data_IF_740733703726
#
_entry.id   IF_740733703726
#
_cell.length_a   1.000
_cell.length_b   1.000
_cell.length_c   1.000
_cell.angle_alpha   90.00
_cell.angle_beta   90.00
_cell.angle_gamma   90.00
#
_symmetry.space_group_name_H-M   'P 1'
#
loop_
_entity.id
_entity.type
_entity.pdbx_description
1 polymer ?
#
# COMPACT_ATOMS: atom_id res chain seq x y z
N UNK A 1 -14.72 37.16 -40.42
CA UNK A 1 -13.74 37.11 -40.72
C UNK A 1 -13.21 37.95 -39.02
N UNK A 2 -12.52 36.99 -38.46
CA UNK A 2 -11.40 37.81 -37.23
C UNK A 2 -10.54 36.70 -37.49
N UNK A 3 -9.00 37.59 -37.72
CA UNK A 3 -7.97 36.51 -37.30
C UNK A 3 -7.57 36.70 -36.74
N UNK A 4 -7.13 35.56 -35.67
CA UNK A 4 -6.51 35.15 -34.52
C UNK A 4 -5.37 34.91 -35.14
N UNK A 5 -4.32 35.16 -34.34
CA UNK A 5 -3.08 34.55 -34.87
C UNK A 5 -2.46 33.25 -34.21
N UNK A 6 -2.46 32.39 -35.48
CA UNK A 6 -1.76 30.97 -34.98
C UNK A 6 -0.71 30.98 -34.07
N UNK A 7 -0.88 30.51 -32.59
CA UNK A 7 0.72 30.32 -32.22
C UNK A 7 0.79 28.97 -32.86
N UNK A 8 2.16 28.90 -32.78
CA UNK A 8 3.12 28.29 -33.61
C UNK A 8 3.35 27.14 -32.78
N UNK A 9 2.75 25.51 -32.47
CA UNK A 9 3.12 24.81 -31.67
C UNK A 9 4.56 24.60 -31.31
N UNK A 10 5.12 25.00 -30.24
CA UNK A 10 6.96 25.23 -29.86
C UNK A 10 7.03 23.46 -29.24
N UNK A 11 6.16 22.29 -29.64
CA UNK A 11 6.58 21.39 -29.46
C UNK A 11 5.80 20.79 -30.52
N UNK A 12 6.70 20.27 -31.61
CA UNK A 12 6.12 19.90 -33.06
C UNK A 12 5.16 18.12 -32.86
N UNK A 13 4.45 17.80 -33.18
CA UNK A 13 4.39 15.85 -33.06
C UNK A 13 5.75 15.42 -34.12
N UNK A 14 6.14 14.84 -33.45
CA UNK A 14 7.38 14.28 -34.03
C UNK A 14 7.31 12.98 -33.17
N UNK A 15 6.89 11.97 -33.83
CA UNK A 15 7.40 10.41 -33.88
C UNK A 15 8.75 10.40 -34.15
N UNK A 16 9.55 10.64 -32.69
CA UNK A 16 11.24 10.89 -33.13
C UNK A 16 11.74 9.34 -32.82
N UNK A 17 11.89 8.33 -33.96
CA UNK A 17 12.77 7.12 -33.91
C UNK A 17 14.29 7.72 -34.32
N UNK A 18 13.97 8.26 -33.24
CA UNK A 18 16.20 8.33 -32.85
C UNK A 18 17.19 7.29 -32.56
N UNK A 19 18.32 7.07 -32.87
CA UNK A 19 19.44 6.44 -32.53
C UNK A 19 19.69 6.84 -31.26
N UNK A 20 20.19 6.03 -30.16
CA UNK A 20 19.89 6.35 -28.78
C UNK A 20 21.51 6.67 -28.60
N UNK A 21 21.81 7.46 -28.94
CA UNK A 21 22.92 7.84 -28.58
C UNK A 21 23.22 9.11 -27.45
N UNK A 22 23.38 8.51 -26.04
CA UNK A 22 23.08 9.68 -25.06
C UNK A 22 21.75 9.35 -24.28
N UNK A 23 21.05 8.35 -24.35
CA UNK A 23 19.77 8.16 -23.44
C UNK A 23 20.08 6.97 -22.86
N UNK A 24 20.03 7.26 -21.09
CA UNK A 24 19.70 6.05 -20.36
C UNK A 24 18.39 5.79 -20.02
N UNK A 25 18.15 3.98 -20.31
CA UNK A 25 17.07 3.22 -19.95
C UNK A 25 17.38 2.83 -18.47
N UNK A 26 16.06 3.05 -17.41
CA UNK A 26 16.75 2.18 -15.93
C UNK A 26 15.04 1.59 -15.83
N UNK A 27 15.42 0.40 -15.30
CA UNK A 27 13.95 -0.22 -15.17
C UNK A 27 14.10 -0.74 -13.18
N UNK A 28 13.70 -0.26 -12.78
CA UNK A 28 14.26 -0.14 -11.12
C UNK A 28 15.78 0.50 -11.29
N UNK A 29 16.63 -0.58 -10.10
CA UNK A 29 17.57 -0.22 -10.01
C UNK A 29 18.75 -0.97 -11.02
N UNK A 30 17.93 -1.47 -12.30
CA UNK A 30 18.68 -2.55 -13.52
C UNK A 30 18.64 -1.16 -14.83
N UNK A 31 20.52 -0.84 -14.96
CA UNK A 31 20.20 -0.35 -16.62
C UNK A 31 19.96 -0.92 -17.70
N UNK A 32 19.23 -0.61 -18.25
CA UNK A 32 19.29 -1.40 -19.41
C UNK A 32 19.47 -0.89 -20.73
N UNK A 33 20.13 0.25 -20.90
CA UNK A 33 20.35 0.96 -21.98
C UNK A 33 20.69 0.00 -23.12
N UNK A 34 21.98 -0.55 -22.90
CA UNK A 34 22.47 -1.75 -24.20
C UNK A 34 21.38 -2.78 -24.56
N UNK A 35 20.05 -2.81 -23.74
CA UNK A 35 19.50 -3.99 -24.30
C UNK A 35 18.20 -3.57 -25.50
N UNK A 36 18.25 -1.99 -25.51
CA UNK A 36 16.92 -0.86 -25.99
C UNK A 36 17.45 -1.50 -26.92
N UNK A 37 16.68 -2.18 -28.51
CA UNK A 37 16.81 -2.18 -29.45
C UNK A 37 15.40 -1.08 -30.26
N UNK A 38 14.55 -0.76 -29.59
CA UNK A 38 13.92 0.49 -30.13
C UNK A 38 13.35 1.13 -29.15
N UNK A 39 12.71 2.29 -28.97
CA UNK A 39 11.67 3.07 -28.08
C UNK A 39 11.24 4.01 -28.66
N UNK A 40 9.80 4.10 -28.47
CA UNK A 40 8.98 5.31 -28.69
C UNK A 40 8.42 6.14 -27.13
N UNK A 41 8.05 7.45 -27.17
CA UNK A 41 7.96 8.24 -26.50
C UNK A 41 6.22 8.90 -27.13
N UNK A 42 5.36 8.74 -26.09
CA UNK A 42 3.67 9.71 -26.52
C UNK A 42 3.80 10.55 -25.36
N UNK A 43 3.75 11.44 -25.94
CA UNK A 43 2.85 12.73 -24.80
C UNK A 43 2.36 13.44 -25.66
N UNK A 44 1.39 13.26 -25.52
CA UNK A 44 -0.14 14.32 -26.25
C UNK A 44 -0.57 14.90 -25.46
N UNK A 45 -1.37 15.86 -25.32
CA UNK A 45 -2.59 17.21 -24.54
C UNK A 45 -3.69 15.72 -24.17
N UNK A 46 -3.86 15.88 -23.03
CA UNK A 46 -5.28 15.40 -22.52
C UNK A 46 -5.11 13.74 -22.90
N UNK A 47 -3.70 13.07 -22.78
CA UNK A 47 -3.24 11.36 -22.74
C UNK A 47 -2.44 11.74 -21.81
N UNK A 48 -2.58 10.59 -21.12
CA UNK A 48 -1.69 9.99 -20.45
C UNK A 48 0.16 9.69 -20.98
N UNK A 49 1.03 9.99 -21.11
CA UNK A 49 2.55 9.91 -21.43
C UNK A 49 2.89 8.06 -20.96
N UNK A 50 3.19 7.78 -22.74
CA UNK A 50 3.11 6.60 -23.23
C UNK A 50 4.81 6.19 -23.34
N UNK A 51 5.18 4.93 -23.02
CA UNK A 51 6.17 4.69 -24.03
C UNK A 51 5.67 3.06 -24.29
N UNK A 52 7.01 2.88 -25.30
CA UNK A 52 6.85 1.39 -26.01
C UNK A 52 8.30 0.85 -26.02
N UNK A 53 9.04 0.24 -25.35
CA UNK A 53 10.07 -0.18 -25.20
C UNK A 53 10.74 -1.54 -25.76
N UNK A 54 11.64 -1.94 -26.68
CA UNK A 54 12.11 -3.15 -27.10
C UNK A 54 13.06 -3.62 -26.55
N UNK A 55 13.04 -4.78 -25.28
CA UNK A 55 14.52 -4.98 -25.39
C UNK A 55 14.73 -6.39 -25.84
N UNK A 56 16.29 -6.39 -26.18
CA UNK A 56 16.67 -7.95 -26.90
C UNK A 56 16.69 -8.85 -25.76
N UNK A 57 16.82 -10.15 -25.09
CA UNK A 57 17.01 -11.07 -24.44
C UNK A 57 18.25 -11.30 -24.46
N UNK A 58 19.15 -11.31 -25.16
CA UNK A 58 20.37 -11.34 -25.39
C UNK A 58 21.33 -11.23 -23.99
N UNK A 59 20.76 -10.37 -23.23
CA UNK A 59 21.73 -9.59 -22.45
C UNK A 59 21.37 -10.47 -21.05
N UNK A 60 22.34 -10.86 -20.94
CA UNK A 60 21.96 -11.56 -18.99
C UNK A 60 20.96 -10.80 -18.01
N UNK A 61 21.24 -9.56 -17.79
CA UNK A 61 20.97 -8.65 -17.18
C UNK A 61 19.33 -8.41 -17.08
N UNK A 62 19.14 -8.81 -18.44
CA UNK A 62 17.46 -8.85 -18.47
C UNK A 62 16.45 -10.00 -17.58
N UNK A 63 17.21 -11.06 -17.15
CA UNK A 63 16.77 -12.41 -16.25
C UNK A 63 16.35 -11.19 -15.27
N UNK A 64 17.29 -10.14 -14.49
CA UNK A 64 17.30 -9.95 -13.33
C UNK A 64 16.28 -8.31 -13.12
N UNK A 65 15.74 -8.60 -13.95
CA UNK A 65 14.59 -7.35 -14.23
C UNK A 65 13.47 -7.70 -13.44
N UNK A 66 12.81 -6.66 -12.67
CA UNK A 66 11.61 -6.55 -11.99
C UNK A 66 10.43 -6.02 -12.47
N UNK A 67 9.63 -6.41 -13.30
CA UNK A 67 8.42 -5.89 -14.50
C UNK A 67 7.78 -5.35 -13.03
N UNK A 68 7.70 -5.10 -12.13
CA UNK A 68 7.16 -4.17 -11.05
C UNK A 68 7.44 -2.68 -10.43
N UNK A 69 9.20 -3.11 -11.15
CA UNK A 69 9.95 -1.36 -10.74
C UNK A 69 9.32 -0.54 -11.94
N UNK A 70 9.54 0.68 -11.21
CA UNK A 70 9.10 2.25 -12.13
C UNK A 70 10.75 2.20 -13.11
N UNK A 71 9.92 2.62 -14.75
CA UNK A 71 10.99 2.96 -15.41
C UNK A 71 11.44 4.88 -15.64
N UNK A 72 12.78 4.97 -15.74
CA UNK A 72 13.03 5.94 -15.71
C UNK A 72 13.76 5.95 -17.25
N UNK A 73 13.47 6.77 -16.98
CA UNK A 73 13.91 7.48 -19.39
C UNK A 73 14.74 8.41 -18.96
N UNK A 74 16.29 9.38 -19.06
CA UNK A 74 16.60 10.41 -18.96
C UNK A 74 17.98 10.58 -20.02
N UNK A 75 18.02 11.51 -20.14
CA UNK A 75 18.99 12.16 -21.57
C UNK A 75 20.28 12.48 -21.04
N UNK A 76 21.68 12.07 -20.66
CA UNK A 76 22.90 12.46 -20.42
C UNK A 76 22.96 11.39 -19.51
N UNK A 77 23.89 11.60 -18.29
CA UNK A 77 24.09 10.70 -17.25
C UNK A 77 24.81 11.73 -16.28
N UNK A 78 24.39 11.28 -14.64
CA UNK A 78 24.61 12.06 -14.06
C UNK A 78 24.37 13.31 -13.27
N UNK A 79 24.23 13.57 -12.62
CA UNK A 79 23.86 15.35 -12.58
C UNK A 79 22.84 15.97 -13.63
N UNK A 80 23.41 16.41 -14.53
CA UNK A 80 22.88 17.05 -15.55
C UNK A 80 22.09 15.99 -16.59
N UNK A 81 21.63 14.91 -15.62
CA UNK A 81 20.80 14.16 -16.99
C UNK A 81 19.01 14.28 -16.73
N UNK A 82 18.66 14.68 -17.80
CA UNK A 82 17.52 15.37 -18.43
C UNK A 82 16.29 14.24 -18.42
N UNK A 83 14.97 14.27 -17.19
CA UNK A 83 14.18 13.14 -17.92
C UNK A 83 13.65 13.48 -18.36
N UNK A 84 13.22 12.39 -19.53
CA UNK A 84 12.45 12.20 -20.45
C UNK A 84 11.48 11.45 -20.65
N UNK A 85 11.25 10.13 -19.64
CA UNK A 85 10.00 9.36 -19.17
C UNK A 85 10.00 8.86 -18.17
N UNK A 86 9.13 9.06 -17.12
CA UNK A 86 8.73 8.44 -15.67
C UNK A 86 7.49 7.62 -16.21
N UNK A 87 7.55 6.13 -15.28
CA UNK A 87 6.10 5.59 -15.78
C UNK A 87 6.25 4.00 -15.18
N UNK A 88 5.65 3.21 -14.97
CA UNK A 88 5.19 2.27 -14.77
C UNK A 88 5.05 1.14 -15.94
N UNK A 89 5.67 -0.26 -15.59
CA UNK A 89 5.22 -1.04 -16.88
C UNK A 89 3.68 -1.94 -16.97
N UNK A 90 3.08 -1.68 -17.61
CA UNK A 90 1.97 -1.95 -17.70
C UNK A 90 2.03 -4.10 -18.20
N UNK A 91 2.81 -3.86 -19.29
CA UNK A 91 2.24 -5.61 -19.84
C UNK A 91 3.54 -5.61 -20.82
N UNK A 92 4.37 -6.71 -20.71
CA UNK A 92 5.29 -7.30 -21.02
C UNK A 92 5.18 -8.34 -22.10
N UNK A 93 5.35 -8.22 -23.64
CA UNK A 93 5.34 -9.36 -24.57
C UNK A 93 6.43 -9.88 -25.34
N UNK A 94 6.25 -11.20 -25.48
CA UNK A 94 7.66 -11.77 -26.47
C UNK A 94 6.82 -11.76 -27.50
N UNK A 95 7.42 -11.21 -28.37
CA UNK A 95 7.43 -11.24 -30.12
C UNK A 95 8.63 -11.04 -30.51
N UNK A 96 8.67 -12.38 -31.87
CA UNK A 96 10.09 -12.43 -32.52
C UNK A 96 11.25 -12.55 -31.26
N UNK A 97 11.62 -12.90 -30.56
CA UNK A 97 12.46 -13.02 -29.67
C UNK A 97 13.11 -11.80 -29.08
N UNK A 98 11.66 -11.09 -28.98
CA UNK A 98 12.39 -9.47 -28.31
C UNK A 98 11.05 -9.25 -27.03
N UNK A 99 11.38 -8.24 -26.08
CA UNK A 99 10.42 -7.88 -25.20
C UNK A 99 10.16 -7.30 -25.25
N UNK A 100 8.39 -6.76 -25.77
CA UNK A 100 7.74 -5.56 -26.16
C UNK A 100 7.52 -4.89 -24.65
N UNK A 101 7.82 -4.25 -24.07
CA UNK A 101 7.04 -3.20 -22.47
C UNK A 101 6.62 -2.12 -22.80
N UNK A 102 5.62 -2.12 -22.63
CA UNK A 102 4.28 -1.17 -22.37
C UNK A 102 4.11 -0.31 -21.19
N UNK A 103 4.59 0.84 -21.24
CA UNK A 103 4.69 1.60 -19.92
C UNK A 103 3.61 2.88 -19.83
N UNK A 104 3.34 3.10 -18.58
CA UNK A 104 2.36 4.44 -18.75
C UNK A 104 3.35 5.06 -17.64
N UNK A 105 2.79 6.48 -17.52
CA UNK A 105 3.19 7.30 -16.59
C UNK A 105 2.71 7.77 -14.96
N UNK A 106 1.31 7.18 -15.55
CA UNK A 106 0.19 6.69 -14.04
C UNK A 106 -0.11 5.49 -14.14
N UNK A 107 0.07 4.55 -13.89
CA UNK A 107 -0.73 3.04 -13.69
C UNK A 107 -2.15 3.09 -12.64
N UNK A 108 -1.51 3.63 -11.54
CA UNK A 108 -2.17 3.70 -10.34
C UNK A 108 -3.77 4.30 -10.98
N UNK A 109 -3.95 5.52 -11.67
CA UNK A 109 -4.96 5.96 -12.07
C UNK A 109 -5.81 4.70 -13.26
N UNK A 110 -5.40 3.52 -13.96
CA UNK A 110 -5.57 2.76 -14.38
C UNK A 110 -5.87 1.32 -13.82
N UNK A 111 -5.06 1.49 -12.46
CA UNK A 111 -5.35 0.36 -12.02
C UNK A 111 -6.35 0.67 -10.15
N UNK A 112 -7.18 1.47 -10.28
CA UNK A 112 -8.44 1.83 -9.64
C UNK A 112 -9.26 2.55 -9.81
N UNK A 113 -10.61 1.77 -9.67
CA UNK A 113 -11.76 2.04 -10.01
C UNK A 113 -12.11 2.69 -9.10
N UNK A 114 -13.03 4.04 -9.09
CA UNK A 114 -12.98 5.22 -8.03
C UNK A 114 -14.43 4.72 -8.55
N UNK A 115 -14.78 5.17 -7.29
CA UNK A 115 -16.72 5.09 -6.42
C UNK A 115 -17.35 5.86 -6.96
N UNK A 116 -18.55 6.03 -6.89
CA UNK A 116 -19.28 7.24 -7.47
C UNK A 116 -19.07 8.32 -6.84
N UNK A 117 -19.20 9.45 -7.29
CA UNK A 117 -19.25 11.07 -6.94
C UNK A 117 -20.33 11.81 -7.46
N UNK A 118 -20.91 12.68 -6.48
CA UNK A 118 -21.74 14.08 -6.75
C UNK A 118 -20.86 15.43 -5.98
N UNK A 119 -21.39 16.66 -6.89
CA UNK A 119 -20.46 17.81 -6.30
C UNK A 119 -21.25 18.60 -6.98
N UNK A 120 -20.82 19.86 -5.94
CA UNK A 120 -21.25 21.44 -6.57
C UNK A 120 -20.27 22.38 -6.03
N UNK A 121 -20.03 23.41 -6.63
CA UNK A 121 -19.19 24.43 -6.68
C UNK A 121 -18.20 24.37 -7.56
N UNK A 122 -17.32 25.82 -7.93
CA UNK A 122 -16.28 25.85 -9.18
C UNK A 122 -15.18 25.59 -8.90
N UNK A 123 -14.57 25.08 -7.39
CA UNK A 123 -13.28 24.90 -7.30
C UNK A 123 -13.31 23.08 -6.84
N UNK A 124 -14.63 22.65 -6.73
CA UNK A 124 -14.57 21.31 -6.22
C UNK A 124 -13.83 20.08 -7.32
N UNK A 125 -14.34 20.25 -8.81
CA UNK A 125 -13.01 19.21 -9.50
C UNK A 125 -11.69 19.55 -9.52
N UNK A 126 -11.48 20.69 -9.06
CA UNK A 126 -9.52 20.68 -9.05
C UNK A 126 -9.54 19.99 -7.67
N UNK A 127 -10.46 20.32 -6.40
CA UNK A 127 -9.98 18.96 -5.42
C UNK A 127 -10.35 17.52 -5.77
N UNK A 128 -11.04 17.10 -6.43
CA UNK A 128 -11.48 15.76 -7.00
C UNK A 128 -10.27 15.02 -7.38
N UNK A 129 -9.59 15.68 -8.57
CA UNK A 129 -8.30 15.28 -9.56
C UNK A 129 -7.29 15.52 -8.08
N UNK A 130 -6.99 16.86 -7.82
CA UNK A 130 -6.16 16.48 -5.91
C UNK A 130 -6.57 15.00 -4.93
N UNK A 131 -7.81 14.52 -5.06
CA UNK A 131 -8.15 13.38 -4.10
C UNK A 131 -8.13 12.62 -4.81
N UNK A 132 -8.41 12.32 -6.20
CA UNK A 132 -7.59 11.28 -6.82
C UNK A 132 -6.62 10.86 -7.03
N UNK A 133 -5.86 12.04 -7.32
CA UNK A 133 -3.90 11.34 -7.24
C UNK A 133 -3.78 11.30 -5.77
N UNK A 134 -4.11 11.47 -5.15
CA UNK A 134 -3.52 11.12 -3.58
C UNK A 134 -4.31 9.70 -3.35
N UNK A 135 -5.69 9.20 -3.70
CA UNK A 135 -6.12 7.83 -3.53
C UNK A 135 -5.18 6.86 -4.26
N UNK A 136 -4.85 7.52 -5.52
CA UNK A 136 -4.05 6.89 -6.45
C UNK A 136 -2.41 6.31 -5.78
N UNK A 137 -1.84 7.38 -4.98
CA UNK A 137 -0.93 6.86 -4.04
C UNK A 137 -0.05 7.95 -4.44
N UNK A 138 0.00 9.30 -5.17
CA UNK A 138 0.81 9.88 -5.38
C UNK A 138 1.09 11.37 -4.44
N UNK A 139 1.96 10.97 -4.02
CA UNK A 139 2.67 12.63 -2.95
C UNK A 139 2.15 13.88 -3.24
N UNK A 140 2.01 14.63 -2.42
CA UNK A 140 1.53 15.98 -2.68
C UNK A 140 2.65 17.08 -3.24
N UNK A 141 3.93 16.15 -3.10
CA UNK A 141 4.71 17.04 -4.08
C UNK A 141 5.16 16.97 -5.28
N UNK A 142 4.27 15.67 -5.72
CA UNK A 142 4.18 15.06 -6.75
C UNK A 142 3.08 15.59 -8.10
N UNK A 143 1.97 16.02 -7.00
CA UNK A 143 0.90 16.92 -7.45
C UNK A 143 0.97 18.38 -7.83
N UNK A 144 1.60 18.63 -9.35
CA UNK A 144 1.07 19.81 -9.70
C UNK A 144 0.23 20.23 -10.25
N UNK A 145 -0.90 21.56 -9.51
CA UNK A 145 -2.18 21.58 -9.58
C UNK A 145 -1.90 23.37 -9.90
N UNK A 146 -2.25 24.12 -10.84
CA UNK A 146 -1.52 25.10 -10.17
C UNK A 146 -2.76 26.48 -9.49
N UNK A 147 -3.99 25.88 -9.49
CA UNK A 147 -5.17 26.42 -8.71
C UNK A 147 -5.06 25.58 -7.27
N UNK A 148 -4.24 24.95 -6.69
CA UNK A 148 -4.51 24.40 -5.45
C UNK A 148 -3.81 25.17 -4.04
N UNK A 149 -3.00 26.40 -4.49
CA UNK A 149 -3.00 27.30 -2.87
C UNK A 149 -3.96 27.84 -2.92
N UNK A 150 -4.63 27.09 -1.54
CA UNK A 150 -5.81 27.91 -0.56
C UNK A 150 -5.50 28.17 0.58
N UNK A 151 -6.28 28.87 1.36
CA UNK A 151 -6.27 28.92 2.34
C UNK A 151 -6.34 28.28 3.44
N UNK A 152 -6.47 27.47 4.49
CA UNK A 152 -7.21 26.85 5.47
C UNK A 152 -8.47 27.76 5.17
N UNK A 153 -9.57 26.65 5.75
CA UNK A 153 -11.27 26.53 5.76
C UNK A 153 -11.44 25.18 6.49
N UNK A 154 -12.41 26.00 7.09
CA UNK A 154 -13.38 24.69 8.14
C UNK A 154 -14.22 23.83 7.28
N UNK A 155 -14.15 22.87 7.21
CA UNK A 155 -14.89 21.76 6.27
C UNK A 155 -16.16 21.15 7.40
N UNK A 156 -17.25 21.06 7.24
CA UNK A 156 -18.31 20.25 7.84
C UNK A 156 -18.15 18.94 6.74
N UNK A 157 -18.04 17.52 7.35
CA UNK A 157 -17.70 16.46 6.85
C UNK A 157 -18.70 15.47 7.77
N UNK A 158 -19.48 14.70 6.83
CA UNK A 158 -20.90 14.18 7.50
C UNK A 158 -20.46 12.46 6.78
N UNK A 159 -20.66 11.17 8.13
CA UNK A 159 -20.20 10.19 7.56
C UNK A 159 -21.40 9.26 7.96
N UNK A 160 -22.78 8.20 7.27
CA UNK A 160 -23.20 7.54 7.41
C UNK A 160 -22.83 6.69 8.57
N UNK A 161 -23.40 6.33 9.65
CA UNK A 161 -23.23 5.51 10.52
C UNK A 161 -24.47 4.09 10.00
N UNK A 162 -23.63 2.86 10.50
CA UNK A 162 -24.85 1.63 10.61
C UNK A 162 -24.69 0.75 11.78
N UNK A 163 -25.46 0.07 12.28
CA UNK A 163 -25.81 -0.99 13.53
C UNK A 163 -25.51 0.10 14.45
N UNK A 164 -26.30 1.31 14.61
CA UNK A 164 -26.38 2.16 15.92
C UNK A 164 -27.87 2.79 15.24
N UNK A 165 -28.90 3.22 16.26
CA UNK A 165 -29.37 3.81 16.56
C UNK A 165 -29.60 5.12 17.30
N UNK A 166 -29.87 6.62 16.85
CA UNK A 166 -29.58 7.54 17.41
C UNK A 166 -30.86 8.29 18.03
N UNK A 167 -30.85 9.23 19.08
CA UNK A 167 -31.96 9.46 19.39
C UNK A 167 -32.57 11.00 18.27
N UNK A 168 -33.32 11.50 18.31
CA UNK A 168 -34.05 12.46 17.29
C UNK A 168 -32.53 13.95 18.06
N UNK A 169 -32.30 14.04 19.31
CA UNK A 169 -31.57 14.96 19.34
C UNK A 169 -30.03 14.54 19.49
N UNK A 170 -29.42 15.37 19.02
CA UNK A 170 -27.83 15.68 18.82
C UNK A 170 -27.03 14.72 20.27
N UNK A 171 -26.38 14.06 19.77
CA UNK A 171 -25.38 12.86 20.67
C UNK A 171 -23.89 13.40 20.88
N UNK A 172 -22.98 13.88 21.84
CA UNK A 172 -21.53 14.51 21.21
C UNK A 172 -20.45 13.09 21.89
N UNK A 173 -19.75 12.89 21.08
CA UNK A 173 -19.10 11.63 21.49
C UNK A 173 -17.59 12.20 21.38
N UNK A 174 -16.91 12.50 21.92
CA UNK A 174 -15.21 13.33 21.58
C UNK A 174 -15.75 14.65 20.43
N UNK A 175 -14.94 14.64 19.58
CA UNK A 175 -15.36 15.45 18.90
C UNK A 175 -16.26 15.25 17.14
N UNK A 176 -16.61 14.27 17.95
CA UNK A 176 -17.81 13.68 16.98
C UNK A 176 -19.20 13.99 17.48
N UNK A 177 -20.29 14.72 16.24
CA UNK A 177 -21.91 14.70 16.89
C UNK A 177 -22.26 13.68 15.81
N UNK A 178 -23.37 12.94 16.79
CA UNK A 178 -23.87 11.94 16.50
C UNK A 178 -25.51 12.28 15.52
N UNK A 179 -25.78 12.45 14.93
CA UNK A 179 -27.49 12.72 13.81
C UNK A 179 -28.27 11.78 14.04
N UNK A 180 -29.93 11.57 14.36
CA UNK A 180 -30.85 10.53 14.09
C UNK A 180 -31.69 11.56 13.10
N UNK A 181 -31.77 10.95 11.34
CA UNK A 181 -32.34 11.12 11.00
C UNK A 181 -32.67 13.17 10.10
N UNK A 182 -32.21 14.05 11.04
CA UNK A 182 -32.68 15.22 10.55
C UNK A 182 -31.54 15.66 9.52
N UNK A 183 -30.58 14.90 9.22
CA UNK A 183 -29.55 15.34 8.48
C UNK A 183 -29.56 14.63 7.08
N UNK A 184 -31.01 13.22 6.95
CA UNK A 184 -31.29 12.64 6.05
C UNK A 184 -30.81 13.51 4.52
N UNK A 185 -31.71 14.59 4.54
CA UNK A 185 -32.47 15.50 3.55
C UNK A 185 -30.85 15.94 3.16
N UNK A 186 -29.94 16.49 3.77
CA UNK A 186 -28.79 17.63 3.61
C UNK A 186 -28.41 17.07 1.83
N UNK A 187 -27.83 15.72 1.45
CA UNK A 187 -27.16 15.66 0.47
C UNK A 187 -27.90 16.17 -0.78
N UNK A 188 -29.34 15.82 -0.61
CA UNK A 188 -30.20 16.14 -1.67
C UNK A 188 -30.28 17.55 -2.05
N UNK A 189 -30.81 18.26 -1.13
CA UNK A 189 -30.90 19.81 -0.71
C UNK A 189 -29.45 20.26 -1.52
N UNK A 190 -28.64 20.06 -1.33
CA UNK A 190 -27.12 20.22 -1.66
C UNK A 190 -26.33 19.58 -3.03
N UNK A 191 -27.12 18.75 -3.53
CA UNK A 191 -26.34 18.35 -4.20
C UNK A 191 -27.25 17.73 -5.66
N UNK A 192 -28.68 17.80 -5.22
CA UNK A 192 -29.66 17.17 -5.83
C UNK A 192 -29.28 16.16 -6.16
N UNK A 193 -31.14 15.19 -6.96
CA UNK A 193 -31.30 13.84 -6.45
C UNK A 193 -30.32 13.36 -7.74
N UNK A 194 -29.39 12.16 -7.03
CA UNK A 194 -28.73 11.32 -7.73
C UNK A 194 -28.36 9.76 -7.17
N UNK A 195 -28.41 8.49 -7.99
CA UNK A 195 -28.49 7.28 -7.55
C UNK A 195 -27.55 7.27 -6.08
N UNK A 196 -26.25 7.77 -6.17
CA UNK A 196 -25.18 8.33 -4.79
C UNK A 196 -25.73 9.27 -3.80
N UNK A 197 -26.82 9.86 -4.34
CA UNK A 197 -27.13 11.07 -2.97
C UNK A 197 -28.78 10.17 -2.53
N UNK A 198 -29.50 9.28 -3.41
CA UNK A 198 -30.27 8.19 -2.94
C UNK A 198 -30.11 7.48 -1.53
N UNK A 199 -28.59 6.81 -1.92
CA UNK A 199 -27.90 5.71 -1.48
C UNK A 199 -27.53 6.08 -0.07
N UNK A 200 -26.94 7.78 -0.29
CA UNK A 200 -26.61 8.09 1.06
C UNK A 200 -27.43 8.45 2.00
N UNK A 201 -28.93 8.80 1.10
CA UNK A 201 -30.03 9.03 2.28
C UNK A 201 -30.60 7.98 2.62
N UNK A 202 -30.11 6.37 2.63
CA UNK A 202 -30.81 5.18 3.10
C UNK A 202 -30.59 5.34 4.30
N UNK A 203 -29.39 5.63 4.93
CA UNK A 203 -28.95 5.83 6.37
C UNK A 203 -29.72 6.27 7.29
N UNK A 204 -29.93 6.23 8.78
CA UNK A 204 -30.92 6.75 9.48
C UNK A 204 -30.04 7.37 10.46
N UNK A 205 -28.67 7.59 10.72
CA UNK A 205 -27.69 7.95 11.49
C UNK A 205 -26.50 8.37 11.22
N UNK A 206 -26.23 9.54 11.09
CA UNK A 206 -24.80 9.81 10.72
C UNK A 206 -23.92 10.80 11.85
N UNK A 207 -22.71 10.58 11.64
CA UNK A 207 -21.60 11.18 12.41
C UNK A 207 -21.07 12.69 11.49
N UNK A 208 -21.16 13.75 12.18
CA UNK A 208 -20.69 14.77 12.03
C UNK A 208 -19.40 15.46 12.17
N UNK A 209 -18.28 15.79 11.36
CA UNK A 209 -17.09 16.35 12.19
C UNK A 209 -16.42 17.83 11.76
N UNK A 210 -16.51 18.21 12.25
CA UNK A 210 -16.00 19.76 11.72
C UNK A 210 -14.18 20.09 12.31
N UNK A 211 -13.76 20.07 11.13
CA UNK A 211 -12.21 19.62 10.65
C UNK A 211 -11.48 21.58 9.81
N UNK A 212 -10.49 21.56 10.24
CA UNK A 212 -9.64 22.81 9.43
C UNK A 212 -8.36 22.07 8.72
N UNK A 213 -8.79 22.20 7.11
CA UNK A 213 -7.92 21.47 6.13
C UNK A 213 -7.76 22.93 5.07
N UNK A 214 -6.41 22.37 4.27
CA UNK A 214 -5.90 23.14 3.34
C UNK A 214 -7.24 22.61 1.90
N UNK A 215 -7.29 21.18 1.68
CA UNK A 215 -8.12 20.49 0.95
C UNK A 215 -8.85 19.65 1.29
N UNK A 216 -9.97 19.40 1.18
CA UNK A 216 -11.20 18.59 1.08
C UNK A 216 -11.08 17.04 1.35
N UNK A 217 -9.95 16.83 0.82
CA UNK A 217 -9.53 15.23 0.88
C UNK A 217 -9.05 15.12 1.88
N UNK A 218 -8.13 16.01 2.60
CA UNK A 218 -7.52 16.35 4.29
C UNK A 218 -8.29 16.15 5.08
N UNK A 219 -9.84 17.33 5.22
CA UNK A 219 -10.42 17.24 5.44
C UNK A 219 -11.32 16.19 5.90
N UNK A 220 -11.65 15.18 5.29
CA UNK A 220 -12.40 13.85 4.56
C UNK A 220 -11.75 12.62 5.38
N UNK A 221 -10.40 12.61 5.45
CA UNK A 221 -9.69 12.32 6.02
C UNK A 221 -9.29 11.77 7.43
N UNK A 222 -9.24 13.42 8.12
CA UNK A 222 -9.00 13.64 9.58
C UNK A 222 -10.01 13.07 10.05
N UNK A 223 -11.82 13.45 9.38
CA UNK A 223 -13.28 13.19 10.02
C UNK A 223 -13.27 11.77 9.94
N UNK A 224 -12.75 11.12 8.60
CA UNK A 224 -12.67 9.20 8.91
C UNK A 224 -12.01 8.87 10.08
N UNK A 225 -11.01 9.45 10.71
CA UNK A 225 -9.59 9.00 11.45
C UNK A 225 -10.96 9.72 12.50
N UNK A 226 -11.11 10.52 13.00
CA UNK A 226 -12.34 11.07 14.19
C UNK A 226 -13.51 9.86 14.54
N UNK A 227 -13.83 9.67 13.26
CA UNK A 227 -14.99 8.95 13.16
C UNK A 227 -14.99 7.08 13.91
N UNK A 228 -14.07 6.75 13.33
CA UNK A 228 -13.35 5.02 13.60
C UNK A 228 -12.72 5.13 14.81
N UNK A 229 -11.97 6.15 15.31
CA UNK A 229 -11.90 6.26 16.96
C UNK A 229 -13.31 6.25 17.99
N UNK A 230 -13.98 6.84 18.03
CA UNK A 230 -15.36 7.13 18.16
C UNK A 230 -15.99 5.62 17.99
N UNK A 231 -15.94 4.94 16.86
CA UNK A 231 -16.75 3.79 16.95
C UNK A 231 -16.21 2.50 17.26
N UNK A 232 -14.61 2.44 17.20
CA UNK A 232 -13.33 1.67 18.15
C UNK A 232 -14.17 2.08 19.67
N UNK A 233 -13.72 3.80 20.08
CA UNK A 233 -14.35 3.47 21.65
C UNK A 233 -15.88 2.85 22.61
N UNK A 234 -16.79 3.00 21.08
CA UNK A 234 -18.35 2.27 21.42
C UNK A 234 -18.30 1.08 21.40
N UNK A 235 -16.78 -0.24 20.47
CA UNK A 235 -16.99 -1.36 20.14
C UNK A 235 -16.00 -1.68 21.68
N UNK A 236 -15.24 -0.88 22.60
CA UNK A 236 -14.91 -1.40 23.86
C UNK A 236 -15.84 -1.05 24.33
N UNK A 237 -16.96 0.07 24.64
CA UNK A 237 -17.69 0.41 25.64
C UNK A 237 -18.92 -0.64 25.26
N UNK A 238 -19.59 -1.26 24.23
CA UNK A 238 -20.58 -2.18 24.49
C UNK A 238 -19.89 -3.95 24.56
N UNK A 239 -18.72 -3.63 25.08
CA UNK A 239 -18.19 -5.19 25.64
C UNK A 239 -17.53 -5.12 26.90
N UNK A 240 -17.74 -4.00 27.75
CA UNK A 240 -17.61 -3.23 29.40
C UNK A 240 -19.12 -4.44 30.08
N UNK A 241 -18.48 -5.24 30.92
CA UNK A 241 -19.50 -6.32 31.42
C UNK A 241 -19.41 -6.23 32.95
N UNK A 242 -18.68 -4.96 33.68
CA UNK A 242 -18.99 -4.28 35.33
C UNK A 242 -20.37 -4.10 35.15
N UNK A 243 -20.66 -4.23 36.23
CA UNK A 243 -22.27 -3.40 36.88
C UNK A 243 -22.24 -2.26 37.27
N UNK A 244 -20.86 -1.55 37.20
CA UNK A 244 -20.57 -0.08 37.61
C UNK A 244 -19.34 0.65 36.71
N UNK A 245 -19.65 1.39 35.80
CA UNK A 245 -18.62 2.11 35.20
C UNK A 245 -17.62 2.93 35.94
N UNK A 246 -16.48 3.34 36.10
CA UNK A 246 -15.45 3.57 37.30
C UNK A 246 -15.83 5.12 37.61
N UNK A 247 -16.81 5.81 36.66
CA UNK A 247 -17.13 6.97 37.55
C UNK A 247 -18.50 7.11 38.69
N UNK A 248 -18.66 5.35 38.57
CA UNK A 248 -19.92 5.30 39.68
C UNK A 248 -21.30 4.86 39.71
N UNK A 249 -21.71 5.15 37.94
CA UNK A 249 -22.59 5.16 37.10
C UNK A 249 -22.67 3.05 36.73
N UNK A 250 -24.14 3.00 37.09
CA UNK A 250 -24.69 1.61 36.96
C UNK A 250 -25.17 1.98 35.54
N UNK A 251 -24.89 1.40 33.98
CA UNK A 251 -25.85 1.27 33.35
C UNK A 251 -26.41 -0.07 32.89
N UNK A 252 -27.31 -0.05 31.87
CA UNK A 252 -28.54 -0.80 31.75
C UNK A 252 -27.06 -1.91 31.18
N UNK A 253 -27.22 -3.38 31.34
CA UNK A 253 -26.26 -4.34 30.29
C UNK A 253 -27.06 -5.15 29.80
N UNK A 254 -26.59 -5.41 28.55
CA UNK A 254 -27.44 -6.54 27.43
C UNK A 254 -26.68 -7.29 26.83
N UNK A 255 -26.59 -8.59 26.98
CA UNK A 255 -25.22 -9.43 26.38
C UNK A 255 -25.28 -8.89 24.58
N UNK A 256 -26.45 -9.14 24.05
CA UNK A 256 -26.80 -8.81 23.02
C UNK A 256 -25.59 -8.17 22.21
N UNK A 257 -25.85 -6.92 22.99
CA UNK A 257 -25.55 -5.69 22.48
C UNK A 257 -23.69 -5.57 22.10
N UNK A 258 -22.72 -6.53 22.69
CA UNK A 258 -21.57 -7.30 22.65
C UNK A 258 -21.53 -7.54 21.16
N UNK A 259 -22.62 -8.19 20.60
CA UNK A 259 -22.19 -8.87 18.89
C UNK A 259 -22.80 -7.77 17.75
N UNK A 260 -23.22 -6.63 18.02
CA UNK A 260 -23.23 -5.37 17.64
C UNK A 260 -21.92 -4.88 16.92
N UNK A 261 -22.34 -5.29 15.26
CA UNK A 261 -21.30 -4.66 14.23
C UNK A 261 -21.78 -3.32 13.79
N UNK A 262 -20.91 -2.13 14.77
CA UNK A 262 -21.18 -0.98 14.31
C UNK A 262 -20.09 -0.19 13.39
N UNK A 263 -20.50 0.17 12.53
CA UNK A 263 -19.25 0.80 11.20
C UNK A 263 -19.85 2.05 10.64
N UNK A 264 -18.96 2.96 9.76
CA UNK A 264 -19.38 4.06 9.00
C UNK A 264 -19.81 3.65 7.71
N UNK A 265 -20.47 3.92 6.88
CA UNK A 265 -20.64 3.40 5.35
C UNK A 265 -19.54 4.20 4.55
N UNK A 266 -18.67 3.82 3.81
CA UNK A 266 -18.37 4.30 2.49
C UNK A 266 -18.29 5.50 1.97
N UNK A 267 -19.63 6.17 2.10
CA UNK A 267 -20.11 7.16 1.47
C UNK A 267 -19.81 8.45 2.62
N UNK A 268 -18.98 9.52 2.21
CA UNK A 268 -18.77 10.45 2.87
C UNK A 268 -18.85 11.96 2.36
N UNK A 269 -19.95 12.97 2.82
CA UNK A 269 -20.43 14.44 2.47
C UNK A 269 -19.41 14.91 3.39
N UNK A 270 -18.54 16.23 2.07
CA UNK A 270 -17.99 17.15 2.42
C UNK A 270 -18.21 18.65 2.03
N UNK A 271 -18.47 19.36 2.84
CA UNK A 271 -18.73 20.99 2.75
C UNK A 271 -17.95 21.82 3.38
N UNK A 272 -17.32 22.79 2.67
CA UNK A 272 -16.58 23.92 2.73
C UNK A 272 -17.64 25.30 3.04
N UNK A 273 -16.80 25.36 4.37
CA UNK A 273 -18.22 26.59 5.32
C UNK A 273 -17.95 27.88 4.54
N UNK A 274 -16.90 28.47 4.30
CA UNK A 274 -16.49 29.52 3.50
C UNK A 274 -17.09 29.60 2.25
N UNK A 275 -16.61 28.50 1.07
CA UNK A 275 -16.53 28.33 -0.08
C UNK A 275 -17.59 28.01 -0.45
N UNK A 276 -18.54 27.50 0.50
CA UNK A 276 -19.65 26.21 0.04
C UNK A 276 -19.16 25.51 -1.31
N UNK A 277 -18.68 24.99 -1.09
CA UNK A 277 -17.74 24.13 -1.81
C UNK A 277 -18.51 22.58 -1.54
N UNK A 278 -19.13 21.65 -2.01
CA UNK A 278 -19.41 20.33 -1.78
C UNK A 278 -19.27 18.92 -2.60
N UNK A 279 -19.11 18.04 -1.98
CA UNK A 279 -18.57 16.86 -2.84
C UNK A 279 -19.57 15.53 -2.03
N UNK A 280 -20.29 14.57 -2.28
CA UNK A 280 -20.21 13.46 -1.92
C UNK A 280 -19.35 12.28 -2.50
N UNK A 281 -18.92 11.82 -1.95
CA UNK A 281 -17.94 10.37 -2.70
C UNK A 281 -17.86 9.62 -1.86
N UNK A 282 -17.97 8.40 -2.88
CA UNK A 282 -17.86 6.84 -2.04
C UNK A 282 -16.60 6.63 -2.10
N UNK A 283 -15.72 6.58 -0.98
CA UNK A 283 -14.47 6.40 -0.64
C UNK A 283 -13.83 5.20 -0.32
N UNK A 284 -14.83 4.31 -1.30
CA UNK A 284 -13.88 2.64 -1.27
C UNK A 284 -13.80 2.88 -2.73
N UNK A 285 -11.90 2.80 -2.77
CA UNK A 285 -11.13 2.59 -3.75
C UNK A 285 -11.18 1.08 -3.97
N UNK A 286 -11.43 0.66 -4.96
CA UNK A 286 -11.30 -1.17 -5.75
C UNK A 286 -10.40 -0.96 -6.74
N UNK A 287 -9.36 -1.59 -6.26
CA UNK A 287 -8.50 -2.13 -7.56
C UNK A 287 -8.75 -2.99 -8.50
N UNK A 288 -8.89 -2.66 -9.79
CA UNK A 288 -9.30 -3.53 -10.81
C UNK A 288 -8.80 -4.68 -10.98
N UNK A 289 -9.09 -6.06 -10.68
CA UNK A 289 -8.44 -7.10 -10.58
C UNK A 289 -9.08 -7.97 -11.34
N UNK A 290 -8.46 -7.90 -13.14
CA UNK A 290 -9.35 -8.92 -13.78
C UNK A 290 -9.13 -10.19 -13.22
N UNK A 291 -10.26 -11.14 -14.29
CA UNK A 291 -10.37 -12.38 -13.87
C UNK A 291 -9.46 -12.88 -14.74
N UNK A 292 -8.28 -13.78 -14.07
CA UNK A 292 -7.04 -14.52 -14.68
C UNK A 292 -7.66 -16.13 -15.01
N UNK A 293 -7.29 -16.03 -16.46
CA UNK A 293 -7.19 -17.37 -17.05
C UNK A 293 -6.43 -18.70 -16.70
N UNK A 294 -6.41 -19.70 -15.79
CA UNK A 294 -5.50 -20.62 -15.52
C UNK A 294 -4.35 -20.82 -16.54
N UNK A 295 -5.14 -21.57 -17.96
CA UNK A 295 -5.19 -22.00 -19.37
C UNK A 295 -3.99 -21.08 -19.74
N UNK A 296 -3.74 -19.87 -19.09
CA UNK A 296 -3.19 -18.84 -20.49
C UNK A 296 -1.48 -19.32 -20.57
N UNK A 297 -1.35 -19.62 -21.00
CA UNK A 297 0.39 -20.27 -21.27
C UNK A 297 1.26 -19.03 -21.55
N UNK A 298 0.76 -18.07 -21.15
CA UNK A 298 1.54 -16.63 -21.37
C UNK A 298 1.97 -16.55 -19.98
N UNK A 299 1.28 -16.51 -19.23
CA UNK A 299 1.41 -16.07 -17.99
C UNK A 299 1.92 -17.17 -16.73
N UNK A 300 2.37 -18.37 -17.60
CA UNK A 300 2.91 -19.34 -16.91
C UNK A 300 2.53 -19.60 -15.36
N UNK A 301 1.37 -19.62 -14.90
CA UNK A 301 0.97 -19.68 -13.87
C UNK A 301 0.83 -21.01 -12.68
N UNK A 302 0.98 -22.09 -13.78
CA UNK A 302 1.58 -23.63 -13.33
C UNK A 302 2.58 -23.68 -12.67
N UNK A 303 3.89 -22.79 -13.21
CA UNK A 303 4.80 -22.99 -13.07
C UNK A 303 5.86 -21.90 -12.16
N UNK A 304 6.35 -22.44 -11.14
CA UNK A 304 6.57 -23.52 -10.96
C UNK A 304 5.45 -23.97 -10.04
N UNK A 305 4.96 -25.18 -10.40
CA UNK A 305 3.74 -26.29 -9.46
C UNK A 305 4.49 -26.59 -8.23
N UNK A 306 3.71 -26.15 -6.97
CA UNK A 306 3.77 -26.30 -5.40
C UNK A 306 4.06 -28.04 -6.10
N UNK A 307 5.02 -28.97 -5.34
CA UNK A 307 5.02 -29.92 -5.49
C UNK A 307 4.09 -30.64 -4.37
N UNK A 308 4.04 -31.68 -4.52
CA UNK A 308 2.99 -33.05 -3.31
C UNK A 308 3.04 -32.92 -2.16
N UNK A 309 4.84 -32.68 -1.55
CA UNK A 309 5.21 -32.72 -0.40
C UNK A 309 6.10 -31.43 -0.05
N UNK A 310 5.49 -30.10 -0.47
CA UNK A 310 5.01 -29.04 -0.19
C UNK A 310 6.06 -28.65 1.54
N UNK A 311 6.87 -28.40 2.04
CA UNK A 311 7.03 -28.04 3.47
C UNK A 311 5.62 -27.17 3.93
N UNK A 312 5.94 -27.73 5.11
CA UNK A 312 4.63 -27.03 5.80
C UNK A 312 4.60 -25.42 6.23
N UNK A 313 6.47 -25.19 6.31
CA UNK A 313 6.42 -23.88 6.71
C UNK A 313 6.45 -23.13 5.39
N UNK A 314 6.84 -23.89 3.87
CA UNK A 314 6.76 -22.68 3.19
C UNK A 314 4.96 -22.61 2.56
N UNK A 315 4.20 -23.58 2.46
CA UNK A 315 2.81 -23.17 2.64
C UNK A 315 1.95 -22.51 3.51
N UNK A 316 2.45 -22.02 4.67
CA UNK A 316 2.04 -20.95 5.60
C UNK A 316 2.51 -20.06 4.75
N UNK A 317 4.23 -19.37 4.05
CA UNK A 317 4.44 -18.36 3.94
C UNK A 317 3.62 -17.80 2.62
N UNK A 318 3.57 -18.69 1.68
CA UNK A 318 2.57 -18.98 0.38
C UNK A 318 1.03 -18.12 1.08
N UNK A 319 0.57 -18.86 1.87
CA UNK A 319 -0.77 -18.59 2.77
C UNK A 319 -0.70 -16.95 3.02
N UNK A 320 0.32 -16.73 3.41
CA UNK A 320 1.10 -15.65 4.52
C UNK A 320 1.04 -14.31 3.45
N UNK A 321 1.67 -14.78 2.35
CA UNK A 321 1.17 -13.66 0.99
C UNK A 321 0.47 -13.30 0.54
N UNK A 322 -0.26 -14.39 -0.07
CA UNK A 322 -1.46 -14.64 -0.25
C UNK A 322 -2.42 -13.98 0.15
N UNK A 323 -2.90 -13.46 1.42
CA UNK A 323 -3.20 -12.38 2.34
C UNK A 323 -3.16 -11.19 2.57
N UNK A 324 -1.66 -10.66 2.54
CA UNK A 324 -1.31 -9.36 2.23
C UNK A 324 -1.80 -9.05 0.88
N UNK A 325 -1.54 -9.60 -0.06
CA UNK A 325 -1.89 -9.10 -1.32
C UNK A 325 -3.62 -9.06 -1.52
N UNK A 326 -4.01 -9.53 -0.59
CA UNK A 326 -5.58 -9.07 -0.46
C UNK A 326 -6.55 -8.80 0.02
N UNK A 327 -5.83 -8.22 1.44
CA UNK A 327 -5.97 -7.51 2.84
C UNK A 327 -5.88 -5.83 2.12
N UNK A 328 -6.89 -5.19 2.55
CA UNK A 328 -6.87 -3.81 2.20
C UNK A 328 -5.98 -3.11 3.19
N UNK A 329 -5.93 -3.16 4.80
CA UNK A 329 -5.52 -2.19 5.72
C UNK A 329 -4.23 -2.54 5.62
N UNK A 330 -3.16 -1.34 5.68
CA UNK A 330 -2.29 -1.51 5.38
C UNK A 330 -0.80 -1.85 6.54
N UNK A 331 -1.88 -1.89 7.50
CA UNK A 331 -0.81 -2.81 9.03
C UNK A 331 -0.88 -4.16 8.70
N UNK A 332 -2.63 -4.58 8.58
CA UNK A 332 -2.48 -5.56 8.25
C UNK A 332 -1.65 -6.38 7.13
N UNK A 333 -1.60 -5.55 5.99
CA UNK A 333 -0.82 -5.94 5.21
C UNK A 333 0.55 -6.00 5.38
N UNK A 334 1.56 -5.43 6.12
CA UNK A 334 2.46 -5.41 6.47
C UNK A 334 2.70 -6.35 7.33
N UNK A 335 2.36 -6.73 8.39
CA UNK A 335 1.58 -7.93 9.34
C UNK A 335 1.90 -8.95 8.60
N UNK A 336 0.81 -9.83 7.38
CA UNK A 336 0.71 -10.56 6.75
C UNK A 336 2.10 -10.79 5.95
N UNK A 337 3.08 -10.12 5.20
CA UNK A 337 4.31 -10.28 4.28
C UNK A 337 5.08 -10.29 6.15
N UNK A 338 5.13 -9.83 7.07
CA UNK A 338 6.34 -10.41 8.38
C UNK A 338 5.90 -11.51 8.75
N UNK A 339 4.70 -12.41 8.94
CA UNK A 339 4.23 -13.60 8.54
C UNK A 339 4.76 -14.31 7.72
N UNK A 340 4.73 -14.17 6.53
CA UNK A 340 5.30 -14.59 5.61
C UNK A 340 7.24 -14.84 5.63
N UNK A 341 7.38 -13.88 6.10
CA UNK A 341 9.08 -13.89 6.13
C UNK A 341 9.23 -14.76 7.19
N UNK A 342 8.68 -14.92 8.33
CA UNK A 342 8.76 -15.29 9.59
C UNK A 342 8.74 -17.32 9.32
N UNK A 343 7.75 -17.58 8.20
CA UNK A 343 7.17 -19.02 7.99
C UNK A 343 8.19 -19.25 6.93
N UNK A 344 8.59 -18.60 6.03
CA UNK A 344 9.63 -18.93 5.52
C UNK A 344 10.93 -18.89 5.97
N UNK A 345 11.48 -17.89 6.20
CA UNK A 345 12.63 -17.87 6.95
C UNK A 345 13.21 -19.05 8.89
N UNK A 346 11.98 -19.63 9.27
CA UNK A 346 11.66 -20.21 10.43
C UNK A 346 12.30 -21.32 10.96
N UNK A 347 12.99 -21.70 9.67
CA UNK A 347 13.92 -22.87 10.02
C UNK A 347 15.15 -22.94 9.70
N UNK A 348 15.28 -21.77 8.82
CA UNK A 348 16.87 -21.46 8.68
C UNK A 348 17.93 -21.45 10.15
N UNK A 349 18.91 -22.49 9.79
CA UNK A 349 19.83 -22.85 10.80
C UNK A 349 21.04 -21.64 10.81
N UNK A 350 21.51 -20.12 11.23
CA UNK A 350 23.25 -20.03 10.85
C UNK A 350 23.86 -20.67 12.02
N UNK A 351 25.15 -20.61 11.67
CA UNK A 351 26.75 -21.30 12.22
C UNK A 351 26.00 -20.64 13.68
N UNK A 352 26.70 -21.40 14.96
CA UNK A 352 26.39 -20.98 15.98
C UNK A 352 27.72 -20.24 16.07
N UNK A 353 27.70 -19.36 16.96
CA UNK A 353 28.86 -18.38 17.42
C UNK A 353 29.72 -19.61 18.61
N UNK A 354 28.75 -19.55 19.13
CA UNK A 354 29.32 -20.60 20.51
C UNK A 354 28.75 -21.72 20.62
N UNK A 355 29.66 -23.02 20.88
CA UNK A 355 28.86 -23.87 21.25
C UNK A 355 28.57 -24.05 22.17
N UNK A 356 27.81 -24.98 22.76
CA UNK A 356 27.09 -25.24 24.10
C UNK A 356 28.27 -25.53 25.29
N UNK A 357 29.10 -26.09 24.86
CA UNK A 357 30.65 -26.47 26.10
C UNK A 357 30.68 -25.02 26.53
N UNK A 358 30.93 -23.81 25.17
CA UNK A 358 31.49 -22.45 25.49
C UNK A 358 30.68 -21.84 26.33
N UNK A 359 29.24 -22.14 26.16
CA UNK A 359 28.24 -21.07 26.75
C UNK A 359 28.44 -21.57 28.10
N UNK A 360 28.31 -22.63 29.04
CA UNK A 360 28.48 -23.75 30.00
C UNK A 360 29.98 -23.11 30.60
N UNK A 361 31.34 -22.88 29.86
CA UNK A 361 31.95 -22.10 30.89
C UNK A 361 31.97 -20.76 30.76
N UNK A 362 31.19 -20.04 29.92
CA UNK A 362 30.89 -18.51 29.96
C UNK A 362 29.98 -18.22 31.38
N UNK A 363 28.70 -19.24 31.54
CA UNK A 363 28.06 -19.44 32.72
C UNK A 363 28.75 -19.57 33.89
N UNK A 364 30.04 -20.50 33.74
CA UNK A 364 30.48 -20.44 35.08
C UNK A 364 31.12 -19.48 35.74
N UNK A 365 31.93 -18.91 34.26
CA UNK A 365 32.61 -17.83 34.89
C UNK A 365 32.16 -16.32 35.22
N UNK A 366 31.06 -16.00 35.20
CA UNK A 366 30.01 -15.49 35.56
C UNK A 366 30.84 -15.17 37.13
N UNK A 367 30.68 -13.75 37.54
CA UNK A 367 30.98 -13.21 39.28
C UNK A 367 30.26 -13.40 40.10
N UNK A 368 30.42 -14.25 41.47
CA UNK A 368 29.60 -14.67 42.85
C UNK A 368 28.89 -13.70 43.35
N UNK A 369 29.67 -12.72 42.75
CA UNK A 369 28.82 -11.01 44.06
C UNK A 369 27.47 -10.32 42.86
N UNK A 370 27.33 -11.29 41.75
CA UNK A 370 26.22 -10.70 40.93
C UNK A 370 25.18 -10.52 41.99
N UNK A 371 24.05 -10.05 41.62
CA UNK A 371 22.63 -9.93 42.47
C UNK A 371 21.59 -11.08 41.22
N UNK A 372 20.99 -12.01 41.95
CA UNK A 372 19.85 -12.43 41.04
C UNK A 372 19.80 -12.04 39.77
N UNK A 373 18.84 -10.36 39.81
CA UNK A 373 18.43 -10.11 38.61
C UNK A 373 19.30 -9.68 37.84
N UNK A 374 20.61 -9.80 38.01
CA UNK A 374 21.80 -9.56 37.23
C UNK A 374 22.57 -10.99 36.64
N UNK A 375 22.60 -11.82 37.18
CA UNK A 375 22.55 -13.34 36.49
C UNK A 375 21.46 -13.76 35.94
N UNK A 376 20.78 -13.64 35.78
CA UNK A 376 19.13 -13.86 35.09
C UNK A 376 19.21 -12.42 33.79
N UNK A 377 19.13 -11.67 33.92
CA UNK A 377 19.76 -10.91 32.57
C UNK A 377 20.97 -11.34 31.64
N UNK A 378 22.10 -11.64 32.01
CA UNK A 378 23.25 -12.29 31.56
C UNK A 378 22.65 -13.61 31.19
N UNK A 379 22.15 -14.56 31.77
CA UNK A 379 21.61 -15.63 31.21
C UNK A 379 20.97 -15.27 29.86
N UNK A 380 19.76 -14.83 29.99
CA UNK A 380 19.22 -13.89 28.69
C UNK A 380 19.73 -13.57 28.02
N UNK A 381 20.74 -12.90 27.92
CA UNK A 381 21.63 -12.15 26.60
C UNK A 381 22.28 -13.70 26.57
N UNK A 382 23.00 -14.26 26.90
CA UNK A 382 23.58 -15.70 26.53
C UNK A 382 23.26 -16.56 25.72
N UNK A 383 21.79 -16.64 26.08
CA UNK A 383 20.95 -17.72 24.83
C UNK A 383 20.44 -17.13 24.08
N UNK A 384 20.10 -15.75 23.75
CA UNK A 384 20.26 -14.84 22.43
C UNK A 384 21.70 -14.56 21.45
N UNK A 385 22.50 -15.14 22.24
CA UNK A 385 23.94 -14.77 21.81
C UNK A 385 24.09 -15.77 20.24
N UNK A 386 23.51 -17.23 20.16
CA UNK A 386 23.22 -18.16 19.15
C UNK A 386 22.03 -17.62 18.24
N UNK A 387 21.30 -16.95 19.08
CA UNK A 387 19.91 -17.06 17.96
C UNK A 387 19.77 -15.64 16.67
N UNK A 388 20.43 -16.06 15.84
CA UNK A 388 20.33 -14.73 14.89
C UNK A 388 18.96 -14.38 14.73
N UNK A 389 18.93 -13.01 14.47
CA UNK A 389 17.85 -12.22 14.09
C UNK A 389 17.16 -12.86 13.54
N UNK A 390 16.08 -12.54 13.28
CA UNK A 390 15.18 -12.70 11.55
C UNK A 390 15.92 -12.36 10.25
N UNK A 391 15.77 -10.92 10.36
CA UNK A 391 16.71 -10.57 9.35
C UNK A 391 17.98 -11.32 8.61
N UNK A 392 18.73 -11.88 9.67
CA UNK A 392 19.68 -12.66 9.32
C UNK A 392 19.75 -13.58 8.75
N UNK A 393 18.67 -14.72 9.42
CA UNK A 393 17.95 -15.96 9.22
C UNK A 393 17.35 -15.79 7.65
N UNK A 394 16.79 -14.60 7.44
CA UNK A 394 16.10 -14.44 6.23
C UNK A 394 16.82 -14.04 4.99
N UNK A 395 18.09 -13.57 5.21
CA UNK A 395 19.38 -13.19 3.88
C UNK A 395 19.59 -14.55 3.73
N UNK A 396 20.40 -15.38 4.61
CA UNK A 396 20.86 -16.47 4.49
C UNK A 396 19.35 -17.36 3.72
N UNK A 397 18.33 -17.33 3.79
CA UNK A 397 17.64 -18.52 3.43
C UNK A 397 17.21 -17.82 2.27
N UNK A 398 17.58 -16.45 1.29
CA UNK A 398 17.87 -16.33 0.44
C UNK A 398 18.89 -16.43 -0.70
N UNK A 399 19.97 -16.55 -0.07
CA UNK A 399 20.86 -16.69 -0.76
C UNK A 399 20.76 -18.33 -0.69
N UNK A 400 20.61 -19.26 0.29
CA UNK A 400 20.41 -20.39 0.05
C UNK A 400 19.71 -20.88 -0.91
N UNK A 401 18.78 -19.99 -0.93
CA UNK A 401 17.33 -20.54 -2.21
C UNK A 401 17.92 -19.80 -3.83
N UNK A 402 19.29 -19.17 -3.70
CA UNK A 402 19.52 -18.25 -5.12
C UNK A 402 18.73 -17.24 -5.09
N UNK A 403 17.85 -16.81 -4.65
CA UNK A 403 17.15 -15.67 -4.82
C UNK A 403 17.83 -14.30 -5.54
N UNK A 404 17.86 -14.25 -6.92
CA UNK A 404 18.48 -12.76 -7.18
C UNK A 404 17.61 -11.55 -6.54
N UNK A 405 17.99 -11.28 -5.57
CA UNK A 405 17.86 -9.52 -4.13
C UNK A 405 19.03 -8.55 -4.36
N UNK A 406 18.84 -7.49 -4.47
CA UNK A 406 19.96 -6.52 -4.24
C UNK A 406 19.83 -6.20 -2.90
N UNK A 407 20.93 -5.34 -2.44
CA UNK A 407 21.10 -4.53 -1.14
C UNK A 407 19.79 -4.08 -1.01
N UNK A 408 19.43 -2.87 -1.99
CA UNK A 408 18.42 -2.01 -2.09
C UNK A 408 17.15 -2.76 -1.97
N UNK A 409 17.33 -4.11 -2.72
CA UNK A 409 15.26 -4.51 -2.52
C UNK A 409 15.70 -5.16 -1.18
N UNK A 410 16.58 -5.93 -1.16
CA UNK A 410 16.27 -6.37 0.47
C UNK A 410 16.15 -5.23 1.90
N UNK A 411 17.05 -4.05 1.77
CA UNK A 411 16.73 -2.52 2.75
C UNK A 411 14.94 -2.59 2.64
N UNK A 412 14.11 -2.59 1.78
CA UNK A 412 13.14 -2.33 1.90
C UNK A 412 11.99 -3.30 2.76
N UNK A 413 12.22 -4.65 2.98
CA UNK A 413 11.97 -5.09 4.05
C UNK A 413 12.39 -4.76 5.50
N UNK A 414 13.35 -4.40 5.91
CA UNK A 414 14.25 -3.68 7.35
C UNK A 414 13.39 -2.02 7.15
N UNK A 415 13.23 -1.29 6.40
CA UNK A 415 12.11 -0.21 6.37
C UNK A 415 10.70 -0.56 7.00
N UNK A 416 10.24 -1.92 6.07
CA UNK A 416 8.45 -2.31 6.89
C UNK A 416 8.52 -2.65 7.97
N UNK A 417 9.86 -3.28 8.11
CA UNK A 417 9.71 -3.64 9.80
C UNK A 417 9.49 -2.93 10.64
N UNK A 418 10.22 -1.75 10.57
CA UNK A 418 10.54 -0.53 11.13
C UNK A 418 9.17 0.23 11.40
N UNK A 419 8.16 0.25 10.16
CA UNK A 419 7.17 0.73 10.37
C UNK A 419 6.26 0.34 10.91
N UNK A 420 6.52 -1.39 11.17
CA UNK A 420 5.53 -2.28 11.53
C UNK A 420 5.61 -2.18 13.03
N UNK A 421 6.60 -1.84 13.33
CA UNK A 421 7.08 -2.11 15.31
C UNK A 421 6.54 -0.12 15.26
N UNK A 422 7.06 0.46 15.24
CA UNK A 422 6.78 2.09 15.43
C UNK A 422 5.07 2.14 15.46
N UNK A 423 4.63 1.70 14.71
CA UNK A 423 3.21 1.67 14.43
C UNK A 423 2.62 0.37 15.69
N UNK A 424 3.18 -0.75 16.00
CA UNK A 424 3.14 -1.68 17.06
C UNK A 424 2.90 -0.80 18.60
N UNK A 425 4.11 -0.03 18.55
CA UNK A 425 4.65 1.06 19.60
C UNK A 425 3.84 2.17 19.94
N UNK A 426 2.99 2.52 19.02
CA UNK A 426 2.09 3.62 19.14
C UNK A 426 2.85 4.97 18.76
N UNK A 427 3.61 5.04 18.09
CA UNK A 427 4.84 6.16 17.49
C UNK A 427 4.47 6.72 16.19
N UNK A 428 2.76 6.59 16.50
CA UNK A 428 2.30 7.68 14.73
C UNK A 428 2.52 8.62 14.38
N UNK A 429 3.23 9.61 15.76
CA UNK A 429 3.71 10.62 15.21
C UNK A 429 5.12 11.55 14.03
N UNK A 430 5.67 10.11 13.94
CA UNK A 430 6.93 10.42 13.31
C UNK A 430 6.75 9.00 12.03
N UNK A 431 5.78 8.13 12.24
CA UNK A 431 5.50 7.23 10.89
C UNK A 431 5.06 8.35 9.85
N UNK A 432 5.64 8.49 9.00
CA UNK A 432 5.27 8.74 7.59
C UNK A 432 4.39 7.69 7.03
N UNK A 433 2.93 8.12 6.26
CA UNK A 433 2.10 7.32 6.13
C UNK A 433 2.65 6.27 5.27
N UNK A 434 2.20 5.21 5.41
CA UNK A 434 2.96 4.17 5.26
C UNK A 434 2.89 3.94 3.28
N UNK A 435 3.82 3.97 2.52
CA UNK A 435 3.84 4.17 1.15
C UNK A 435 3.17 3.00 0.57
N UNK A 436 2.39 3.09 0.12
CA UNK A 436 1.53 1.58 -0.28
C UNK A 436 2.23 0.76 -1.42
N UNK A 437 3.08 1.83 -2.35
CA UNK A 437 4.05 1.26 -3.26
C UNK A 437 4.82 0.42 -2.72
N UNK A 438 5.22 0.90 -1.55
CA UNK A 438 6.56 0.32 -0.50
C UNK A 438 5.75 -1.40 0.01
N UNK A 439 4.62 -1.09 0.37
CA UNK A 439 4.02 -2.49 0.21
C UNK A 439 4.15 -3.62 -1.08
N UNK A 440 3.15 -2.80 -1.90
CA UNK A 440 3.23 -4.01 -3.23
C UNK A 440 5.00 -4.37 -3.70
N UNK A 441 5.65 -3.50 -3.37
CA UNK A 441 7.39 -3.45 -4.02
C UNK A 441 7.60 -4.63 -3.15
N UNK A 442 7.47 -4.87 -1.36
CA UNK A 442 7.79 -5.48 -0.95
C UNK A 442 6.87 -7.19 -1.12
N UNK A 443 6.12 -6.94 -1.58
CA UNK A 443 5.20 -8.16 -1.98
C UNK A 443 5.71 -8.75 -3.37
N UNK A 444 5.84 -8.11 -4.03
CA UNK A 444 6.14 -8.74 -5.35
C UNK A 444 7.71 -9.18 -5.27
N UNK A 445 8.47 -8.60 -4.02
CA UNK A 445 9.95 -9.25 -4.33
C UNK A 445 9.76 -10.42 -3.00
N UNK A 446 8.70 -10.26 -2.09
CA UNK A 446 8.01 -11.81 -1.63
C UNK A 446 7.74 -12.48 -2.47
N UNK A 447 6.85 -12.60 -3.24
CA UNK A 447 6.77 -13.29 -4.45
C UNK A 447 7.75 -14.05 -5.49
N UNK A 448 8.86 -13.31 -5.37
CA UNK A 448 9.65 -14.01 -6.11
C UNK A 448 10.75 -14.97 -5.40
N UNK A 449 10.44 -14.87 -4.06
CA UNK A 449 11.02 -15.41 -3.35
C UNK A 449 11.20 -16.51 -3.14
N UNK A 450 9.55 -16.69 -2.77
CA UNK A 450 8.59 -17.82 -2.79
C UNK A 450 8.91 -18.77 -3.86
N UNK A 451 8.79 -18.23 -4.95
CA UNK A 451 8.85 -18.67 -6.38
C UNK A 451 10.05 -19.60 -6.44
N UNK A 452 11.08 -18.98 -6.33
CA UNK A 452 12.68 -19.78 -5.97
C UNK A 452 12.62 -20.99 -5.01
N UNK A 453 11.81 -20.56 -4.03
CA UNK A 453 11.91 -21.95 -3.09
C UNK A 453 11.04 -22.72 -3.38
N UNK A 454 9.73 -22.59 -3.91
CA UNK A 454 9.17 -23.65 -4.43
C UNK A 454 9.79 -24.21 -5.34
N UNK A 455 10.99 -23.37 -6.32
CA UNK A 455 11.92 -24.22 -7.30
C UNK A 455 12.64 -25.38 -6.69
N UNK A 456 13.55 -24.43 -5.61
CA UNK A 456 14.44 -25.35 -5.35
C UNK A 456 13.95 -26.39 -4.71
N UNK A 457 12.56 -26.38 -3.57
CA UNK A 457 12.15 -27.50 -3.19
C UNK A 457 11.93 -28.78 -3.97
N UNK A 458 11.26 -28.34 -5.12
CA UNK A 458 10.66 -29.75 -6.33
C UNK A 458 12.46 -29.76 -6.46
N UNK A 459 13.37 -29.08 -6.87
CA UNK A 459 14.47 -29.98 -7.34
C UNK A 459 15.33 -31.12 -6.57
N UNK A 460 15.03 -30.62 -5.34
CA UNK A 460 15.63 -31.61 -4.22
C UNK A 460 14.54 -33.08 -3.90
N UNK A 461 13.42 -32.69 -4.23
CA UNK A 461 12.39 -33.79 -4.53
C UNK A 461 12.74 -34.73 -5.12
N UNK A 462 12.74 -34.09 -6.35
CA UNK A 462 13.30 -34.93 -8.13
C UNK A 462 14.68 -35.80 -7.49
N UNK A 463 15.88 -35.41 -6.92
CA UNK A 463 16.83 -35.71 -7.46
C UNK A 463 16.86 -36.97 -5.58
N UNK A 464 15.93 -36.51 -4.51
CA UNK A 464 15.47 -37.87 -3.98
C UNK A 464 14.94 -39.10 -4.77
N UNK A 465 14.04 -38.86 -5.67
CA UNK A 465 13.04 -39.78 -6.12
C UNK A 465 14.25 -40.27 -7.28
N UNK A 466 15.61 -40.30 -7.58
CA UNK A 466 16.25 -40.39 -9.00
C UNK A 466 17.47 -41.15 -7.93
N UNK A 467 17.33 -41.42 -6.65
CA UNK A 467 18.60 -41.98 -5.56
C UNK A 467 17.65 -43.37 -5.22
#
# INVERSE_FOLDING_TARGET
MSHFPKYANPFGDAATSNRLTGVVFKIGDVDVTSAVVDSSFHRRMNQVPSAEIRLSPAYPFILNIDWRAGVHVSRGHGENAQPVFGGDILSVEVVENNLFVRCTGVASFEEVQLGGYAYRGRNVPTELVYATARDAGLRENEISITATKKPLEVYEVVIPLRGIQAPMTTLQIGQVSIHGGAIRGRAETLLGKSAIVQRYAEVGVYAVVYTSAVHMHEAEQQAIIEVESMLEWLAVRTRYSLATLPDGTNPDWFRGTTLSKIRRDSLTLVRGILTGGVWLRDTTSRRFAPDIALEDTKLGLLKPSPGYHLLENLRHAISACARAGREIDPINRITAIWDAVEFYAGKTSIQRFFTSRELKSIRRAFPDDLSRQQRERLNQILEQVNMPPLLARFRRQIAVDGVPLTESEFNKFANLRKIRNDLVHGRLQHAGSVDTEDIERCLALLARILMFAVANANRSDNAYRDM
#
